data_IF_385390837291
#
_entry.id   IF_385390837291
#
_cell.length_a   1.000
_cell.length_b   1.000
_cell.length_c   1.000
_cell.angle_alpha   90.00
_cell.angle_beta   90.00
_cell.angle_gamma   90.00
#
_symmetry.space_group_name_H-M   'P 1'
#
loop_
_entity.id
_entity.type
_entity.pdbx_description
1 polymer ?
#
# COMPACT_ATOMS: atom_id res chain seq x y z
N UNK A 1 -26.67 -31.32 -3.53
CA UNK A 1 -25.45 -31.28 -2.95
C UNK A 1 -24.46 -30.54 -3.59
N UNK A 2 -24.18 -29.33 -3.05
CA UNK A 2 -24.37 -28.21 -1.65
C UNK A 2 -23.68 -26.96 -2.34
N UNK A 3 -24.26 -25.87 -1.91
CA UNK A 3 -24.13 -24.49 -2.15
C UNK A 3 -23.88 -23.85 -0.73
N UNK A 4 -22.84 -23.21 -0.31
CA UNK A 4 -22.70 -22.88 0.88
C UNK A 4 -22.47 -21.42 0.73
N UNK A 5 -23.39 -20.37 1.44
CA UNK A 5 -22.70 -19.26 1.82
C UNK A 5 -22.28 -18.35 3.11
N UNK A 6 -21.20 -17.90 3.07
CA UNK A 6 -20.47 -17.18 3.99
C UNK A 6 -21.35 -15.98 5.00
N UNK A 7 -21.59 -16.27 6.21
CA UNK A 7 -21.59 -15.07 7.33
C UNK A 7 -20.85 -15.65 8.45
N UNK A 8 -20.32 -15.44 9.44
CA UNK A 8 -20.17 -14.06 10.33
C UNK A 8 -18.60 -13.57 10.86
N UNK A 9 -17.74 -12.48 10.79
CA UNK A 9 -17.20 -12.53 12.23
C UNK A 9 -17.65 -11.69 12.83
N UNK A 10 -17.19 -12.55 14.37
CA UNK A 10 -17.37 -11.90 15.77
C UNK A 10 -16.19 -12.34 16.68
N UNK A 11 -15.30 -11.05 16.70
CA UNK A 11 -14.18 -10.75 17.28
C UNK A 11 -14.53 -9.78 18.38
N UNK A 12 -15.05 -9.98 19.80
CA UNK A 12 -14.85 -9.28 20.80
C UNK A 12 -14.11 -10.29 21.61
N UNK A 13 -12.88 -9.54 21.46
CA UNK A 13 -11.60 -9.82 22.73
C UNK A 13 -12.07 -9.11 23.91
N UNK A 14 -12.43 -9.78 24.97
CA UNK A 14 -12.73 -9.93 26.49
C UNK A 14 -11.45 -9.75 27.21
N UNK A 15 -10.68 -8.41 27.59
CA UNK A 15 -10.01 -8.42 28.58
C UNK A 15 -10.37 -8.65 30.29
N UNK A 16 -9.99 -9.40 30.85
CA UNK A 16 -10.31 -10.02 32.63
C UNK A 16 -8.77 -8.65 32.86
N UNK A 17 -10.16 -7.92 34.03
CA UNK A 17 -9.18 -7.53 34.71
C UNK A 17 -8.89 -7.69 36.59
N UNK A 18 -7.58 -7.89 36.78
CA UNK A 18 -7.17 -8.72 37.95
C UNK A 18 -7.43 -7.28 38.83
N UNK A 19 -7.93 -7.63 39.95
CA UNK A 19 -7.24 -7.59 41.78
C UNK A 19 -7.06 -8.53 42.43
N UNK A 20 -6.54 -8.06 43.55
CA UNK A 20 -5.69 -8.89 44.27
C UNK A 20 -4.58 -8.81 44.57
N UNK A 21 -3.84 -8.25 45.94
CA UNK A 21 -2.77 -8.37 46.40
C UNK A 21 -2.53 -8.14 48.06
N UNK A 22 -3.08 -8.52 48.60
CA UNK A 22 -3.07 -8.16 50.24
C UNK A 22 -1.48 -8.06 50.68
N UNK A 23 -1.40 -6.92 51.64
CA UNK A 23 -0.40 -6.76 52.91
C UNK A 23 -1.04 -6.88 54.04
N UNK A 24 -0.64 -7.66 55.11
CA UNK A 24 -1.02 -7.45 56.74
C UNK A 24 -0.30 -6.24 57.23
N UNK A 25 -0.88 -5.86 58.33
CA UNK A 25 -0.22 -5.82 59.36
C UNK A 25 -1.12 -6.18 60.85
N UNK A 26 -0.47 -6.53 61.73
CA UNK A 26 -1.32 -7.02 62.87
C UNK A 26 -1.54 -5.86 64.15
N UNK A 27 -2.43 -5.78 64.90
CA UNK A 27 -3.07 -5.44 66.16
C UNK A 27 -3.16 -6.21 66.87
N UNK A 28 -2.16 -6.57 68.18
CA UNK A 28 -2.40 -6.91 69.79
C UNK A 28 -2.78 -5.74 70.34
N UNK A 29 -4.32 -6.50 71.07
CA UNK A 29 -4.71 -5.83 72.23
C UNK A 29 -3.74 -5.42 73.39
N UNK A 30 -3.65 -4.69 74.29
CA UNK A 30 -3.25 -4.45 75.37
C UNK A 30 -4.09 -3.20 76.05
N UNK A 31 -4.45 -3.91 77.34
CA UNK A 31 -4.68 -2.73 78.07
C UNK A 31 -4.19 -1.88 78.68
N UNK A 32 -4.31 -0.94 79.04
CA UNK A 32 -4.14 -0.42 80.39
C UNK A 32 -4.69 1.12 80.65
N UNK A 33 -5.97 0.74 81.74
CA UNK A 33 -6.11 1.87 82.13
C UNK A 33 -5.68 2.95 83.20
N UNK A 34 -5.85 3.92 83.52
CA UNK A 34 -5.30 4.84 84.45
C UNK A 34 -5.57 6.20 84.33
N UNK A 35 -5.95 7.00 85.21
CA UNK A 35 -6.02 8.35 86.12
C UNK A 35 -5.82 9.50 85.16
N UNK A 36 -7.19 10.42 85.04
CA UNK A 36 -7.53 11.40 85.60
C UNK A 36 -6.46 12.94 86.21
N UNK A 37 -6.03 13.45 85.40
CA UNK A 37 -5.94 15.06 86.31
C UNK A 37 -6.02 16.26 85.03
N UNK A 38 -7.26 16.95 85.39
CA UNK A 38 -7.59 18.11 85.20
C UNK A 38 -6.23 19.23 85.75
N UNK A 39 -5.60 19.73 84.89
CA UNK A 39 -4.83 21.09 84.74
C UNK A 39 -4.94 22.19 83.83
N UNK A 40 -5.95 23.19 84.23
CA UNK A 40 -5.36 24.33 83.08
C UNK A 40 -4.11 24.93 83.23
N UNK A 41 -4.35 24.79 81.66
CA UNK A 41 -2.89 25.21 81.05
C UNK A 41 -3.20 26.32 79.47
N UNK A 42 -3.42 27.43 79.70
CA UNK A 42 -2.65 28.36 78.94
C UNK A 42 -3.20 28.62 77.21
N UNK A 43 -4.17 29.45 77.50
CA UNK A 43 -4.95 29.18 75.05
C UNK A 43 -3.34 30.47 74.38
N UNK A 44 -1.98 29.96 74.86
CA UNK A 44 -1.22 30.78 73.91
C UNK A 44 0.07 29.66 73.51
N UNK A 45 -0.08 29.01 73.18
CA UNK A 45 0.63 28.31 72.19
C UNK A 45 -0.04 27.28 70.79
N UNK A 46 -0.81 27.47 70.62
CA UNK A 46 -1.71 26.70 69.39
C UNK A 46 -1.75 27.90 67.94
N UNK A 47 -0.48 28.32 68.04
CA UNK A 47 -0.06 29.36 66.78
C UNK A 47 1.08 29.05 65.77
N UNK A 48 1.84 27.92 66.11
CA UNK A 48 3.06 27.93 65.60
C UNK A 48 3.02 26.39 65.31
N UNK A 49 1.89 25.26 65.18
CA UNK A 49 1.84 23.84 64.38
C UNK A 49 0.61 24.56 63.99
N UNK A 50 0.57 25.29 62.82
CA UNK A 50 -0.64 25.33 61.71
C UNK A 50 0.06 25.71 60.31
N UNK A 51 1.11 25.87 60.96
CA UNK A 51 1.67 26.80 59.10
C UNK A 51 1.99 25.36 58.87
N UNK A 52 3.09 23.76 59.15
CA UNK A 52 3.45 23.12 58.74
C UNK A 52 2.22 22.07 58.17
N UNK A 53 0.69 21.94 58.80
CA UNK A 53 0.15 20.94 57.97
C UNK A 53 -0.10 21.87 56.59
N UNK A 54 -0.19 23.52 56.42
CA UNK A 54 -0.46 23.60 55.40
C UNK A 54 0.42 23.43 54.00
N UNK A 55 1.57 22.91 54.44
CA UNK A 55 2.65 22.52 53.37
C UNK A 55 2.31 21.68 52.30
N UNK A 56 1.76 20.79 53.02
CA UNK A 56 1.18 19.60 52.61
C UNK A 56 -0.37 19.12 51.69
N UNK A 57 -0.77 19.92 52.26
CA UNK A 57 -2.28 19.85 51.64
C UNK A 57 -2.60 20.67 50.26
N UNK A 58 -1.30 20.72 49.39
CA UNK A 58 -1.79 21.87 48.18
C UNK A 58 -0.51 20.96 46.84
N UNK A 59 -1.12 19.90 46.70
CA UNK A 59 -0.48 18.65 46.06
C UNK A 59 -0.77 17.75 45.20
N UNK A 60 -2.48 17.91 45.20
CA UNK A 60 -3.14 16.87 44.61
C UNK A 60 -4.49 17.48 43.54
N UNK A 61 -3.83 18.54 43.06
CA UNK A 61 -5.04 19.27 41.99
C UNK A 61 -4.18 19.41 40.51
N UNK A 62 -3.10 19.33 40.42
CA UNK A 62 -1.45 19.01 39.48
C UNK A 62 -1.64 18.21 38.48
N UNK A 63 -1.64 17.50 39.40
CA UNK A 63 -1.02 15.61 39.18
C UNK A 63 -1.52 15.52 37.58
N UNK A 64 -3.01 15.45 37.57
CA UNK A 64 -3.51 14.92 36.52
C UNK A 64 -3.41 15.70 34.62
N UNK A 65 -3.64 17.29 35.20
CA UNK A 65 -3.56 17.85 34.21
C UNK A 65 -1.65 17.91 33.73
N UNK A 66 -1.06 17.58 34.62
CA UNK A 66 0.66 17.16 34.38
C UNK A 66 0.95 16.15 33.35
N UNK A 67 0.57 15.21 33.85
CA UNK A 67 0.49 13.48 32.96
C UNK A 67 -0.28 14.01 31.30
N UNK A 68 -1.22 14.14 31.36
CA UNK A 68 -2.26 14.46 30.22
C UNK A 68 -0.78 15.43 29.30
N UNK A 69 -0.60 16.42 29.92
CA UNK A 69 0.29 17.51 28.87
C UNK A 69 1.90 16.03 28.62
N UNK A 70 2.22 15.59 29.41
CA UNK A 70 3.13 14.84 29.17
C UNK A 70 3.00 13.84 27.88
N UNK A 71 1.87 13.23 28.62
CA UNK A 71 1.32 11.91 27.61
C UNK A 71 1.08 12.39 26.38
N UNK A 72 0.59 13.75 25.89
CA UNK A 72 0.06 14.05 24.47
C UNK A 72 1.49 14.78 23.89
N UNK A 73 2.44 15.56 24.86
CA UNK A 73 3.79 15.56 23.93
C UNK A 73 4.67 14.39 23.75
N UNK A 74 4.44 13.52 24.69
CA UNK A 74 5.02 12.16 24.24
C UNK A 74 4.36 11.48 22.67
N UNK A 75 3.26 11.39 22.80
CA UNK A 75 2.68 11.12 21.52
C UNK A 75 3.05 12.02 20.37
N UNK A 76 2.81 13.52 20.78
CA UNK A 76 3.07 14.51 19.18
C UNK A 76 4.93 14.10 19.10
N UNK A 77 5.81 13.81 19.80
CA UNK A 77 7.01 13.35 19.79
C UNK A 77 7.17 12.30 19.09
N UNK A 78 6.29 11.07 19.46
CA UNK A 78 6.53 9.70 18.17
C UNK A 78 5.83 10.00 16.67
N UNK A 79 4.88 11.02 17.46
CA UNK A 79 4.42 11.42 15.61
C UNK A 79 5.39 12.09 14.71
N UNK A 80 6.29 13.23 15.25
CA UNK A 80 6.89 13.54 14.51
C UNK A 80 8.58 12.93 14.02
N UNK A 81 8.41 11.79 14.89
CA UNK A 81 9.28 10.60 14.90
C UNK A 81 9.30 10.19 13.84
N UNK A 82 8.29 9.40 13.44
CA UNK A 82 7.39 8.54 12.69
C UNK A 82 7.29 9.22 11.52
N UNK A 83 6.71 10.61 11.05
CA UNK A 83 6.58 11.60 10.25
C UNK A 83 8.02 12.13 9.45
N UNK A 84 9.54 11.70 10.31
CA UNK A 84 10.10 11.89 9.52
C UNK A 84 10.94 10.47 8.57
N UNK A 85 10.40 10.04 9.39
CA UNK A 85 10.54 8.40 8.25
C UNK A 85 9.97 7.87 7.56
N UNK A 86 8.58 8.84 7.18
CA UNK A 86 7.77 8.70 6.16
C UNK A 86 8.05 8.67 5.15
N UNK A 87 8.51 9.96 4.64
CA UNK A 87 8.81 10.37 3.93
C UNK A 87 9.65 9.53 2.80
N UNK A 88 10.74 8.72 3.08
CA UNK A 88 11.42 7.71 2.92
C UNK A 88 10.58 6.67 1.82
N UNK A 89 9.34 6.15 2.65
CA UNK A 89 8.65 4.93 2.69
C UNK A 89 7.90 5.12 1.13
N UNK A 90 7.20 6.93 1.31
CA UNK A 90 6.31 7.71 0.60
C UNK A 90 7.20 7.89 -0.84
N UNK A 91 8.63 8.09 -0.76
CA UNK A 91 9.26 7.93 -2.15
C UNK A 91 9.51 6.51 -2.57
N UNK A 92 9.40 5.37 -1.90
CA UNK A 92 9.84 4.26 -2.37
C UNK A 92 8.26 3.53 -2.74
N UNK A 93 7.07 3.70 -2.54
CA UNK A 93 6.27 3.04 -2.58
C UNK A 93 5.67 3.81 -4.01
N UNK A 94 6.03 5.61 -4.41
CA UNK A 94 6.05 6.10 -5.42
C UNK A 94 7.00 5.96 -6.61
N UNK A 95 8.00 4.95 -5.94
CA UNK A 95 8.96 4.45 -7.32
C UNK A 95 8.12 3.20 -8.01
N UNK A 96 7.72 2.60 -7.01
CA UNK A 96 7.34 1.07 -7.37
C UNK A 96 5.96 1.29 -8.35
N UNK A 97 5.14 2.40 -7.65
CA UNK A 97 3.47 2.66 -8.73
C UNK A 97 4.39 2.96 -9.96
N UNK A 98 5.53 3.78 -10.15
CA UNK A 98 6.08 4.89 -11.18
C UNK A 98 6.48 3.35 -12.19
N UNK A 99 6.96 2.77 -11.80
CA UNK A 99 7.64 1.57 -12.61
C UNK A 99 6.72 0.59 -13.14
N UNK A 100 5.72 0.11 -12.05
CA UNK A 100 4.17 -0.58 -12.87
C UNK A 100 3.71 -0.32 -13.91
N UNK A 101 2.71 1.18 -13.65
CA UNK A 101 2.45 2.20 -14.68
C UNK A 101 3.08 2.23 -16.10
N UNK A 102 4.41 2.62 -16.14
CA UNK A 102 5.43 2.26 -16.74
C UNK A 102 5.23 1.03 -17.72
N UNK A 103 5.44 0.31 -16.76
CA UNK A 103 6.00 -1.34 -17.46
C UNK A 103 4.67 -1.64 -18.11
N UNK A 104 3.36 -1.81 -17.84
CA UNK A 104 2.12 -1.68 -18.07
C UNK A 104 2.18 -1.09 -18.93
N UNK A 105 2.06 0.11 -19.46
CA UNK A 105 1.89 1.25 -20.65
C UNK A 105 3.19 0.79 -21.89
N UNK A 106 4.22 0.60 -21.55
CA UNK A 106 4.97 -0.46 -22.67
C UNK A 106 4.35 -1.57 -23.00
N UNK A 107 3.86 -2.77 -22.36
CA UNK A 107 3.60 -3.79 -22.71
C UNK A 107 2.36 -3.67 -23.14
N UNK A 108 1.06 -2.85 -23.43
CA UNK A 108 0.38 -2.16 -24.23
C UNK A 108 0.39 -1.41 -25.36
N UNK A 109 1.36 -0.48 -25.39
CA UNK A 109 2.30 0.37 -26.82
C UNK A 109 2.83 -0.79 -27.06
N UNK A 110 3.10 -1.68 -27.21
CA UNK A 110 3.59 -3.16 -27.89
C UNK A 110 2.99 -3.99 -28.12
N UNK A 111 1.78 -4.30 -27.58
CA UNK A 111 -0.26 -4.92 -28.13
C UNK A 111 -0.09 -4.11 -29.10
N UNK A 112 -0.39 -2.63 -28.63
CA UNK A 112 -1.44 -1.72 -29.91
C UNK A 112 -0.57 -1.59 -31.09
N UNK A 113 0.84 -1.68 -30.88
CA UNK A 113 1.72 -1.72 -32.46
C UNK A 113 1.51 -2.80 -33.51
N UNK A 114 0.79 -3.33 -32.72
CA UNK A 114 0.26 -4.89 -34.23
C UNK A 114 -1.02 -4.78 -34.74
N UNK A 115 -1.84 -3.06 -34.34
CA UNK A 115 -3.25 -3.65 -34.38
C UNK A 115 -3.69 -3.62 -36.26
N UNK A 116 -2.53 -2.51 -36.69
CA UNK A 116 -3.00 -2.40 -38.12
C UNK A 116 -2.59 -3.72 -38.25
N UNK A 117 -1.50 -4.52 -38.35
CA UNK A 117 -1.18 -6.27 -38.84
C UNK A 117 -1.93 -6.54 -38.46
N UNK A 118 -2.44 -6.67 -37.58
CA UNK A 118 -3.84 -7.72 -36.87
C UNK A 118 -4.50 -7.34 -37.66
N UNK A 119 -5.40 -6.26 -38.06
CA UNK A 119 -7.26 -5.92 -38.69
C UNK A 119 -6.55 -6.32 -40.28
N UNK A 120 -5.49 -6.21 -41.10
CA UNK A 120 -5.07 -6.42 -42.50
C UNK A 120 -5.17 -8.15 -42.53
N UNK A 121 -4.61 -8.69 -41.30
CA UNK A 121 -4.50 -10.33 -41.70
C UNK A 121 -6.02 -10.42 -41.16
N UNK A 122 -6.87 -10.26 -40.76
CA UNK A 122 -8.31 -10.17 -40.37
C UNK A 122 -9.13 -10.08 -41.76
N UNK A 123 -9.27 -8.82 -42.71
CA UNK A 123 -9.38 -8.19 -43.39
C UNK A 123 -9.14 -9.48 -44.54
N UNK A 124 -7.86 -9.96 -44.68
CA UNK A 124 -7.39 -10.89 -45.77
C UNK A 124 -7.87 -11.88 -45.25
N UNK A 125 -7.94 -12.53 -44.58
CA UNK A 125 -8.66 -14.18 -43.82
C UNK A 125 -7.45 -14.78 -43.50
N UNK A 126 -6.41 -14.14 -43.41
CA UNK A 126 -4.92 -14.98 -43.59
C UNK A 126 -4.35 -15.66 -41.96
N UNK A 127 -5.52 -16.91 -41.76
CA UNK A 127 -4.74 -17.67 -40.17
C UNK A 127 -3.64 -17.59 -40.21
N UNK A 128 -2.54 -17.69 -41.32
CA UNK A 128 -1.19 -17.81 -40.78
C UNK A 128 -0.53 -16.56 -40.34
N UNK A 129 -0.63 -15.11 -40.66
CA UNK A 129 -0.66 -14.26 -40.20
C UNK A 129 -1.00 -13.97 -38.68
N UNK A 130 -2.51 -14.29 -38.45
CA UNK A 130 -2.97 -14.22 -37.61
C UNK A 130 -2.54 -15.20 -36.10
N UNK A 131 -1.58 -16.19 -36.51
CA UNK A 131 -1.33 -17.35 -35.78
C UNK A 131 -0.20 -17.07 -35.19
N UNK A 132 0.76 -16.21 -36.00
CA UNK A 132 2.33 -15.40 -35.99
C UNK A 132 1.88 -14.71 -35.08
N UNK A 133 1.08 -13.85 -34.69
CA UNK A 133 0.95 -12.41 -34.88
C UNK A 133 0.14 -12.89 -32.98
N UNK A 134 -0.50 -13.79 -33.01
CA UNK A 134 -0.97 -14.33 -31.23
C UNK A 134 0.27 -14.76 -30.55
N UNK A 135 1.09 -15.80 -31.26
CA UNK A 135 2.53 -15.60 -31.10
C UNK A 135 3.67 -14.91 -30.70
N UNK A 136 3.11 -13.87 -31.20
CA UNK A 136 4.52 -12.72 -30.78
C UNK A 136 4.99 -12.12 -32.10
N UNK A 137 4.80 -12.98 -33.37
CA UNK A 137 5.31 -12.52 -34.56
C UNK A 137 5.24 -10.94 -34.73
N UNK A 138 5.98 -10.55 -35.43
CA UNK A 138 6.34 -8.84 -35.94
C UNK A 138 6.39 -8.05 -34.70
N UNK A 139 5.97 -8.37 -32.84
CA UNK A 139 6.05 -7.07 -32.23
C UNK A 139 7.27 -6.64 -32.06
N UNK A 140 7.56 -5.48 -32.65
CA UNK A 140 8.94 -5.03 -32.50
C UNK A 140 9.08 -3.90 -31.04
N UNK A 141 8.05 -3.76 -30.58
CA UNK A 141 7.96 -2.30 -29.52
C UNK A 141 7.94 -1.88 -29.95
N UNK A 142 7.67 -1.01 -31.59
CA UNK A 142 7.43 0.56 -31.74
C UNK A 142 6.45 1.05 -31.00
N UNK A 143 6.76 2.25 -30.14
CA UNK A 143 6.18 3.28 -29.31
C UNK A 143 5.78 2.94 -28.10
N UNK A 144 6.29 1.06 -27.51
CA UNK A 144 6.49 0.65 -26.32
C UNK A 144 6.86 1.54 -25.12
N UNK A 145 8.19 2.03 -25.11
CA UNK A 145 9.34 2.58 -24.46
C UNK A 145 8.84 4.13 -24.50
N UNK A 146 8.28 4.91 -25.96
CA UNK A 146 7.41 5.86 -25.66
C UNK A 146 6.36 6.45 -25.04
N UNK A 147 5.63 5.05 -24.80
CA UNK A 147 4.16 5.06 -23.52
C UNK A 147 4.64 4.97 -22.39
N UNK A 148 5.78 4.47 -21.63
CA UNK A 148 6.69 3.78 -20.82
C UNK A 148 6.77 4.99 -20.02
N UNK A 149 7.33 6.23 -21.06
CA UNK A 149 8.06 7.29 -20.49
C UNK A 149 7.23 8.25 -19.90
N UNK A 150 5.47 8.40 -21.16
CA UNK A 150 4.44 8.72 -20.92
C UNK A 150 4.33 8.66 -19.18
N UNK A 151 4.02 7.75 -18.94
CA UNK A 151 3.23 7.30 -17.59
C UNK A 151 4.53 7.09 -16.29
N UNK A 152 5.21 6.58 -16.85
CA UNK A 152 6.85 7.46 -15.56
C UNK A 152 6.71 8.75 -15.47
N UNK A 153 6.57 9.83 -16.05
CA UNK A 153 6.59 11.13 -15.98
C UNK A 153 4.98 11.57 -15.19
N UNK A 154 4.17 10.93 -16.04
CA UNK A 154 2.83 11.08 -15.10
C UNK A 154 2.92 10.77 -13.69
N UNK A 155 3.69 9.84 -13.18
CA UNK A 155 3.94 9.58 -12.04
C UNK A 155 5.40 9.89 -10.91
N UNK A 156 5.81 10.55 -11.74
CA UNK A 156 6.91 11.56 -10.97
C UNK A 156 8.26 11.11 -11.11
N UNK A 157 8.47 10.02 -12.12
CA UNK A 157 9.72 9.51 -12.68
C UNK A 157 9.98 9.44 -14.00
N UNK A 158 11.61 9.07 -14.36
CA UNK A 158 12.07 9.18 -15.78
C UNK A 158 11.93 7.51 -16.22
N UNK A 159 11.78 6.95 -17.17
CA UNK A 159 12.43 5.64 -17.38
C UNK A 159 14.00 5.79 -17.79
N UNK A 160 14.67 4.51 -17.29
CA UNK A 160 16.54 4.68 -16.99
C UNK A 160 16.54 3.44 -17.97
N UNK A 161 15.49 2.56 -18.36
CA UNK A 161 15.49 1.48 -19.23
C UNK A 161 13.88 1.02 -19.71
N UNK A 162 14.18 0.61 -20.99
CA UNK A 162 12.94 -0.57 -21.05
C UNK A 162 13.03 -1.75 -22.26
N UNK A 163 14.41 -2.59 -21.52
CA UNK A 163 13.90 -3.96 -22.92
C UNK A 163 13.03 -4.68 -23.00
N UNK A 164 13.15 -5.16 -24.33
CA UNK A 164 12.02 -6.17 -24.18
C UNK A 164 12.35 -7.31 -24.60
N UNK A 165 11.25 -8.61 -24.39
CA UNK A 165 12.00 -9.69 -24.90
C UNK A 165 10.79 -10.77 -25.27
N UNK A 166 10.98 -11.31 -26.35
CA UNK A 166 9.80 -12.40 -27.10
C UNK A 166 9.53 -13.39 -26.77
N UNK A 167 10.08 -13.87 -25.55
CA UNK A 167 9.61 -15.60 -25.26
C UNK A 167 9.53 -15.41 -23.44
N UNK A 168 9.10 -15.21 -22.76
CA UNK A 168 6.88 -14.58 -23.24
C UNK A 168 7.20 -13.52 -23.36
N UNK A 169 6.70 -12.72 -24.55
CA UNK A 169 6.39 -11.08 -24.80
C UNK A 169 6.31 -10.11 -23.68
N UNK A 170 7.15 -9.56 -23.21
CA UNK A 170 7.37 -8.62 -21.84
C UNK A 170 7.99 -7.49 -22.40
N UNK A 171 8.07 -6.68 -21.41
CA UNK A 171 8.79 -5.61 -21.48
C UNK A 171 9.20 -5.16 -20.16
N UNK A 172 10.32 -4.70 -19.78
CA UNK A 172 11.06 -4.59 -18.15
C UNK A 172 11.07 -3.09 -17.96
N UNK A 173 10.57 -2.40 -17.36
CA UNK A 173 10.68 -0.94 -17.33
C UNK A 173 11.49 -0.60 -16.04
N UNK A 174 12.84 0.14 -16.32
CA UNK A 174 13.36 0.58 -14.63
C UNK A 174 12.86 2.16 -14.92
N UNK A 175 12.65 2.50 -13.49
CA UNK A 175 12.68 4.31 -13.74
C UNK A 175 13.27 4.48 -12.35
N UNK A 176 13.29 5.94 -12.53
CA UNK A 176 14.06 6.45 -11.27
C UNK A 176 13.08 7.93 -11.05
N UNK A 177 12.79 8.24 -9.67
CA UNK A 177 11.87 9.02 -9.28
C UNK A 177 12.57 10.24 -9.78
N UNK A 178 11.54 11.87 -10.02
CA UNK A 178 12.67 13.38 -9.65
C UNK A 178 12.36 13.33 -9.11
N UNK A 179 11.79 13.28 -7.65
CA UNK A 179 12.07 13.70 -6.58
C UNK A 179 12.94 12.89 -5.57
N UNK A 180 13.24 13.51 -4.72
CA UNK A 180 14.13 13.18 -3.56
C UNK A 180 13.73 12.67 -2.48
N UNK A 181 14.20 12.30 -1.38
CA UNK A 181 13.50 11.80 0.33
C UNK A 181 13.63 13.03 0.88
N UNK A 182 13.93 13.95 0.02
CA UNK A 182 13.49 15.42 0.58
C UNK A 182 14.85 15.99 1.61
N UNK A 183 14.94 17.14 2.16
CA UNK A 183 16.31 17.54 2.91
C UNK A 183 15.58 17.02 4.24
N UNK A 184 16.22 15.77 4.32
CA UNK A 184 16.26 15.36 5.95
C UNK A 184 17.11 15.91 6.69
N UNK A 185 16.85 15.86 8.33
CA UNK A 185 17.73 15.74 9.42
C UNK A 185 18.96 15.06 8.81
N UNK A 186 18.87 13.93 8.45
CA UNK A 186 20.22 13.27 7.97
C UNK A 186 21.17 14.13 6.67
N UNK A 187 21.81 15.10 6.79
CA UNK A 187 22.84 15.08 5.54
C UNK A 187 22.96 13.80 4.56
N UNK A 188 22.98 14.67 3.30
CA UNK A 188 23.57 13.80 2.47
C UNK A 188 21.84 12.69 1.65
N UNK A 189 21.33 13.28 1.77
CA UNK A 189 19.86 12.61 1.66
C UNK A 189 18.96 13.70 0.76
N UNK A 190 19.35 14.57 0.29
CA UNK A 190 18.99 15.60 -0.38
C UNK A 190 18.88 15.37 -1.68
N UNK A 191 19.73 14.54 -2.70
CA UNK A 191 20.27 13.83 -3.80
C UNK A 191 19.70 12.53 -3.88
N UNK A 192 18.95 11.67 -3.25
CA UNK A 192 18.71 10.39 -3.17
C UNK A 192 17.56 10.61 -3.65
N UNK A 193 17.58 9.79 -5.25
CA UNK A 193 16.21 9.59 -5.79
C UNK A 193 15.89 8.05 -5.48
N UNK A 194 14.64 7.37 -5.56
CA UNK A 194 14.02 5.93 -5.61
C UNK A 194 14.40 5.47 -7.08
N UNK A 195 14.82 4.35 -6.98
CA UNK A 195 14.75 3.73 -8.40
C UNK A 195 14.07 2.01 -8.28
N UNK A 196 13.15 1.63 -9.10
CA UNK A 196 12.24 0.75 -9.19
C UNK A 196 12.26 -0.23 -10.30
N UNK A 197 12.10 -1.24 -11.09
CA UNK A 197 11.81 -1.89 -11.74
C UNK A 197 10.73 -2.79 -11.88
N UNK A 198 9.79 -3.08 -13.15
CA UNK A 198 8.50 -3.99 -13.15
C UNK A 198 8.48 -4.54 -14.60
N UNK A 199 7.96 -5.59 -15.12
CA UNK A 199 8.18 -6.48 -15.83
C UNK A 199 6.79 -6.32 -16.21
N UNK A 200 5.93 -6.16 -17.86
CA UNK A 200 5.14 -6.80 -17.88
C UNK A 200 5.07 -7.28 -18.96
N UNK A 201 4.11 -8.46 -19.14
CA UNK A 201 3.68 -9.51 -19.95
C UNK A 201 2.79 -9.07 -20.87
N UNK A 202 2.80 -9.78 -22.16
CA UNK A 202 1.69 -9.76 -23.20
C UNK A 202 1.39 -11.25 -23.33
N UNK A 203 0.44 -11.42 -22.91
CA UNK A 203 0.07 -13.08 -23.43
C UNK A 203 -1.28 -13.31 -24.05
N UNK A 204 -0.97 -13.95 -24.86
CA UNK A 204 -2.18 -14.19 -25.59
C UNK A 204 -3.12 -15.08 -24.93
N UNK A 205 -4.53 -15.14 -25.25
CA UNK A 205 -5.86 -15.49 -24.73
C UNK A 205 -6.69 -16.21 -25.79
N UNK A 206 -5.75 -16.10 -27.30
CA UNK A 206 -6.24 -17.66 -28.04
C UNK A 206 -5.20 -18.10 -28.32
N UNK A 207 -5.26 -19.68 -28.44
CA UNK A 207 -4.07 -20.18 -29.17
C UNK A 207 -4.77 -20.71 -30.37
N UNK A 208 -5.42 -20.43 -31.18
CA UNK A 208 -5.76 -20.77 -32.20
C UNK A 208 -6.95 -20.00 -33.17
N UNK A 209 -6.58 -20.47 -34.47
CA UNK A 209 -7.42 -19.89 -35.21
C UNK A 209 -7.71 -20.28 -36.57
N UNK A 210 -8.88 -20.23 -37.49
CA UNK A 210 -10.12 -21.32 -38.14
C UNK A 210 -10.86 -20.14 -38.78
N UNK A 211 -11.16 -21.07 -39.94
CA UNK A 211 -12.06 -19.97 -41.07
C UNK A 211 -13.37 -20.78 -40.66
N UNK A 212 -14.12 -20.20 -40.26
CA UNK A 212 -15.63 -20.38 -40.39
C UNK A 212 -16.36 -19.63 -41.45
N UNK A 213 -17.92 -20.29 -41.54
CA UNK A 213 -18.41 -20.05 -42.84
C UNK A 213 -18.95 -18.28 -43.32
N UNK A 214 -19.00 -17.63 -42.23
CA UNK A 214 -19.00 -16.01 -42.59
C UNK A 214 -18.11 -15.25 -41.30
N UNK A 215 -17.27 -16.04 -40.81
CA UNK A 215 -16.10 -15.76 -39.66
C UNK A 215 -14.72 -15.99 -39.23
N UNK A 216 -14.65 -15.35 -38.93
CA UNK A 216 -12.73 -15.70 -38.25
C UNK A 216 -13.02 -16.17 -36.83
N UNK A 217 -12.83 -17.47 -36.45
CA UNK A 217 -12.82 -18.35 -35.44
C UNK A 217 -12.06 -18.49 -34.69
N UNK A 218 -11.95 -17.96 -33.31
CA UNK A 218 -10.71 -18.13 -32.75
C UNK A 218 -10.66 -18.90 -31.32
N UNK A 219 -9.83 -19.79 -31.04
CA UNK A 219 -9.77 -20.64 -29.77
C UNK A 219 -9.31 -19.77 -28.27
N UNK A 220 -10.29 -19.35 -27.73
CA UNK A 220 -9.65 -18.72 -26.70
C UNK A 220 -9.97 -19.11 -25.22
N UNK A 221 -9.03 -18.97 -24.18
CA UNK A 221 -9.37 -19.32 -22.54
C UNK A 221 -10.85 -19.08 -22.22
N UNK A 222 -11.58 -18.01 -22.62
CA UNK A 222 -12.55 -17.85 -22.35
C UNK A 222 -13.56 -18.55 -23.55
N UNK A 223 -13.57 -19.20 -24.56
CA UNK A 223 -14.44 -19.63 -24.77
C UNK A 223 -14.27 -19.41 -25.95
N UNK A 224 -15.07 -19.95 -27.31
CA UNK A 224 -14.45 -19.47 -28.41
C UNK A 224 -15.18 -18.13 -29.28
N UNK A 225 -14.45 -17.29 -30.05
CA UNK A 225 -14.59 -15.58 -30.09
C UNK A 225 -14.75 -15.63 -31.58
N UNK A 226 -16.27 -15.54 -32.06
CA UNK A 226 -16.23 -15.30 -34.05
C UNK A 226 -16.11 -13.88 -34.30
N UNK A 227 -15.24 -13.84 -34.85
CA UNK A 227 -14.85 -12.08 -35.70
C UNK A 227 -15.34 -12.04 -37.01
N UNK A 228 -16.32 -11.38 -37.56
CA UNK A 228 -16.38 -11.22 -38.97
C UNK A 228 -16.01 -9.69 -39.06
N UNK A 229 -14.94 -9.03 -39.69
CA UNK A 229 -14.33 -7.81 -40.46
C UNK A 229 -15.38 -7.35 -41.18
N UNK A 230 -15.84 -8.35 -41.57
CA UNK A 230 -16.69 -7.06 -43.21
C UNK A 230 -18.23 -6.03 -42.48
N UNK A 231 -18.47 -6.94 -40.57
CA UNK A 231 -19.31 -6.03 -40.56
C UNK A 231 -19.46 -4.62 -40.56
N UNK A 232 -20.68 -3.82 -40.54
CA UNK A 232 -19.94 -2.20 -40.86
C UNK A 232 -19.65 -1.41 -39.44
N UNK A 233 -20.16 -2.04 -38.56
CA UNK A 233 -19.59 -1.49 -37.12
C UNK A 233 -18.81 -2.04 -36.33
N UNK A 234 -17.64 -2.92 -37.05
CA UNK A 234 -16.73 -3.65 -36.36
C UNK A 234 -15.53 -2.77 -36.16
N UNK A 235 -15.24 -2.85 -34.77
CA UNK A 235 -13.82 -2.31 -34.34
C UNK A 235 -12.74 -3.61 -33.44
N UNK A 236 -11.65 -3.39 -33.85
CA UNK A 236 -10.62 -4.39 -33.85
C UNK A 236 -10.64 -3.57 -31.96
N UNK A 237 -10.55 -4.68 -31.00
CA UNK A 237 -10.11 -4.65 -29.75
C UNK A 237 -9.57 -5.52 -29.53
N UNK A 238 -7.99 -5.63 -29.28
CA UNK A 238 -6.62 -6.15 -28.89
C UNK A 238 -6.97 -7.21 -28.08
N UNK A 239 -7.35 -6.59 -26.79
CA UNK A 239 -7.48 -6.87 -25.22
C UNK A 239 -8.49 -8.39 -25.13
N UNK A 240 -9.46 -8.46 -26.11
CA UNK A 240 -10.01 -9.65 -26.95
C UNK A 240 -9.32 -10.71 -27.07
N UNK A 241 -7.76 -10.36 -27.45
CA UNK A 241 -7.04 -11.06 -27.67
C UNK A 241 -5.54 -11.91 -27.15
N UNK A 242 -5.68 -10.62 -26.42
CA UNK A 242 -4.15 -10.38 -26.06
C UNK A 242 -4.71 -10.19 -24.09
N UNK A 243 -3.97 -10.50 -23.05
CA UNK A 243 -4.16 -10.17 -21.93
C UNK A 243 -2.77 -8.98 -21.28
N UNK A 244 -2.70 -7.95 -20.72
CA UNK A 244 -1.45 -7.33 -19.90
C UNK A 244 -1.61 -7.51 -18.80
N UNK A 245 -0.70 -8.35 -18.23
CA UNK A 245 -0.45 -8.32 -16.41
C UNK A 245 1.07 -8.14 -16.01
N UNK A 246 1.36 -7.75 -14.63
CA UNK A 246 2.76 -7.76 -14.09
C UNK A 246 3.43 -8.79 -14.35
N UNK A 247 4.56 -9.23 -14.25
CA UNK A 247 5.25 -10.75 -13.89
C UNK A 247 5.83 -10.05 -12.32
N UNK A 248 4.94 -11.21 -11.62
CA UNK A 248 5.34 -11.30 -10.46
C UNK A 248 6.71 -11.65 -9.69
#
# INVERSE_FOLDING_TARGET
>A
MGAGPWRQWADVLRIPGDRGGDRDHHRGAGDHEHRRHRGAGDPRRDRENRQDLSRYACRDEGQTLGIYIVAVAALFFLAFAFFAVGQASVLRNSSQTAADAAALAAARGGRDGIEGKFLDALKAGDLGTLKGLLNGTGIDGTGACAAAGTYAAGNGAEVTGCPGTNSPLSYTVGVRTLGTVGKSVVKGTEDIHATSKATAVIAPRCTDVHKGPNAIIFTCTAGELSVDPTASNFKLNLAEFFSVHLSE
#
